data_IF_521657709230
#
_entry.id   IF_521657709230
#
_cell.length_a   1.000
_cell.length_b   1.000
_cell.length_c   1.000
_cell.angle_alpha   90.00
_cell.angle_beta   90.00
_cell.angle_gamma   90.00
#
_symmetry.space_group_name_H-M   'P 1'
#
loop_
_entity.id
_entity.type
_entity.pdbx_description
1 polymer ?
#
# COMPACT_ATOMS: atom_id res chain seq x y z
N UNK A 1 19.35 -6.84 4.48
CA UNK A 1 17.75 -7.56 3.94
C UNK A 1 16.54 -6.89 5.48
N UNK A 2 16.87 -6.72 6.05
CA UNK A 2 16.19 -6.52 7.24
C UNK A 2 15.08 -5.24 7.04
N UNK A 3 16.41 -4.19 7.21
CA UNK A 3 15.80 -2.71 7.08
C UNK A 3 15.51 -2.53 5.25
N UNK A 4 15.45 -3.27 4.35
CA UNK A 4 14.88 -3.19 3.33
C UNK A 4 13.44 -3.84 3.18
N UNK A 5 13.11 -4.80 3.80
CA UNK A 5 11.83 -5.49 4.08
C UNK A 5 10.89 -4.24 4.70
N UNK A 6 11.70 -3.47 5.67
CA UNK A 6 10.84 -3.06 6.89
C UNK A 6 10.08 -1.92 6.21
N UNK A 7 11.21 -1.28 5.30
CA UNK A 7 11.09 0.26 4.33
C UNK A 7 10.09 -0.11 3.12
N UNK A 8 10.32 -1.17 3.10
CA UNK A 8 8.73 -1.64 1.84
C UNK A 8 7.83 -1.37 2.44
N UNK A 9 7.80 -2.44 3.85
CA UNK A 9 6.22 -2.35 4.55
C UNK A 9 5.94 -0.55 4.55
N UNK A 10 6.55 0.08 5.39
CA UNK A 10 6.24 1.31 5.23
C UNK A 10 5.78 2.19 4.45
N UNK A 11 6.73 1.99 3.62
CA UNK A 11 6.35 2.55 1.83
C UNK A 11 5.02 2.26 1.58
N UNK A 12 5.07 1.02 1.40
CA UNK A 12 3.62 0.16 0.89
C UNK A 12 2.65 1.03 1.85
N UNK A 13 2.51 0.71 3.42
CA UNK A 13 1.73 1.16 4.52
C UNK A 13 1.65 2.98 3.81
N UNK A 14 1.89 3.91 3.93
CA UNK A 14 1.77 5.16 3.57
C UNK A 14 1.44 5.54 2.30
N UNK A 15 1.83 4.78 1.33
CA UNK A 15 1.66 5.15 0.08
C UNK A 15 -0.32 4.58 -0.29
N UNK A 16 -0.76 3.21 0.40
CA UNK A 16 -1.68 3.05 0.10
C UNK A 16 -2.69 3.72 1.25
N UNK A 17 -2.24 4.16 2.00
CA UNK A 17 -3.18 4.66 3.00
C UNK A 17 -3.31 6.21 2.64
N UNK A 18 -2.61 6.75 1.87
CA UNK A 18 -2.70 8.22 0.83
C UNK A 18 -3.74 7.67 -0.10
N UNK A 19 -3.45 6.35 -0.81
CA UNK A 19 -4.23 5.87 -1.86
C UNK A 19 -5.70 5.96 -1.19
N UNK A 20 -6.14 5.38 -0.01
CA UNK A 20 -7.32 4.99 0.73
C UNK A 20 -8.13 6.35 1.22
N UNK A 21 -7.17 7.32 1.57
CA UNK A 21 -7.91 8.66 1.92
C UNK A 21 -8.49 9.45 0.97
N UNK A 22 -6.90 9.64 -0.40
CA UNK A 22 -7.70 9.91 -1.61
C UNK A 22 -9.17 9.84 -2.40
N UNK A 23 -8.97 8.10 -2.37
CA UNK A 23 -10.45 7.56 -2.91
C UNK A 23 -11.62 7.64 -1.99
N UNK A 24 -10.95 7.79 -0.58
CA UNK A 24 -12.46 8.05 0.30
C UNK A 24 -13.05 9.42 0.24
N UNK A 25 -12.04 10.23 -0.19
CA UNK A 25 -12.75 11.88 -0.15
C UNK A 25 -13.61 12.13 -1.92
N UNK A 26 -13.37 11.01 -2.80
CA UNK A 26 -13.32 11.26 -4.03
C UNK A 26 -14.84 11.36 -4.49
N UNK A 27 -15.18 12.71 -5.06
CA UNK A 27 -16.69 12.78 -5.29
C UNK A 27 -16.81 12.70 -6.59
N UNK A 28 -18.02 12.24 -7.04
CA UNK A 28 -18.57 11.72 -9.06
C UNK A 28 -19.67 11.60 -8.71
N UNK A 29 -20.10 12.03 -9.84
CA UNK A 29 -21.80 12.46 -10.43
C UNK A 29 -22.31 10.75 -10.72
N UNK A 30 -21.13 10.03 -11.20
CA UNK A 30 -21.74 8.67 -12.21
C UNK A 30 -21.75 7.52 -10.65
N UNK A 31 -22.75 6.74 -10.59
CA UNK A 31 -22.36 5.60 -9.22
C UNK A 31 -21.81 4.41 -9.71
N UNK A 32 -21.06 4.66 -11.17
CA UNK A 32 -20.39 3.84 -11.16
C UNK A 32 -18.89 3.82 -11.05
N UNK A 33 -18.49 4.86 -10.42
CA UNK A 33 -17.06 6.01 -10.28
C UNK A 33 -16.80 5.80 -8.77
N UNK A 34 -17.89 6.01 -8.12
CA UNK A 34 -18.42 6.02 -6.80
C UNK A 34 -17.93 4.47 -6.64
N UNK A 35 -18.50 3.79 -7.02
CA UNK A 35 -18.73 2.67 -6.34
C UNK A 35 -16.95 1.96 -6.48
N UNK A 36 -16.02 2.44 -7.85
CA UNK A 36 -14.96 2.23 -7.86
C UNK A 36 -14.56 2.34 -7.04
N UNK A 37 -14.46 4.21 -6.73
CA UNK A 37 -13.19 4.55 -5.63
C UNK A 37 -13.70 4.19 -4.47
N UNK A 38 -14.75 3.85 -3.90
CA UNK A 38 -14.95 2.69 -2.79
C UNK A 38 -14.07 1.36 -2.40
N UNK A 39 -14.41 0.68 -3.63
CA UNK A 39 -13.54 -0.75 -3.77
C UNK A 39 -12.15 -0.69 -3.59
N UNK A 40 -11.77 0.66 -4.43
CA UNK A 40 -10.31 1.01 -4.14
C UNK A 40 -9.62 1.92 -2.72
N UNK A 41 -11.00 2.46 -2.55
CA UNK A 41 -10.43 2.93 -0.64
C UNK A 41 -10.31 1.86 0.01
N UNK A 42 -11.61 0.97 0.02
CA UNK A 42 -11.63 -0.54 0.96
C UNK A 42 -10.03 -1.32 0.35
N UNK A 43 -9.81 -1.54 -0.92
CA UNK A 43 -8.27 -2.17 -0.91
C UNK A 43 -7.16 -1.53 -0.68
N UNK A 44 -7.41 -0.39 -0.76
CA UNK A 44 -5.76 0.27 0.09
C UNK A 44 -6.12 0.37 1.68
N UNK A 45 -6.86 0.58 2.44
CA UNK A 45 -7.27 0.38 3.88
C UNK A 45 -6.43 -0.79 3.92
N UNK A 46 -7.25 -2.01 3.58
CA UNK A 46 -6.60 -3.16 3.72
C UNK A 46 -5.35 -3.81 3.53
N UNK A 47 -4.70 -3.47 2.57
CA UNK A 47 -3.42 -3.21 1.74
C UNK A 47 -2.53 -2.26 3.14
N UNK A 48 -2.83 -1.25 3.81
CA UNK A 48 -2.22 -0.92 4.97
C UNK A 48 -2.20 -1.25 5.86
N UNK A 49 -3.35 -1.62 6.42
CA UNK A 49 -3.61 -2.55 7.84
C UNK A 49 -2.35 -3.46 7.54
N UNK A 50 -2.48 -4.54 6.78
CA UNK A 50 -1.73 -5.77 6.68
C UNK A 50 0.22 -4.96 6.67
N UNK A 51 -0.17 -4.34 5.79
CA UNK A 51 1.80 -3.59 5.76
C UNK A 51 1.83 -3.19 7.12
N UNK A 52 1.31 -2.34 8.19
CA UNK A 52 1.54 -1.70 9.25
C UNK A 52 1.56 -3.15 9.58
N UNK A 53 0.83 -4.02 10.18
CA UNK A 53 0.55 -5.43 11.08
C UNK A 53 2.03 -5.99 10.82
N UNK A 54 2.04 -6.32 9.34
CA UNK A 54 3.62 -6.96 9.37
C UNK A 54 5.16 -5.91 9.06
N UNK A 55 4.80 -4.50 9.12
CA UNK A 55 6.08 -3.92 9.33
C UNK A 55 6.09 -3.97 10.48
N UNK A 56 5.37 -3.70 11.53
CA UNK A 56 5.55 -4.05 13.26
C UNK A 56 5.88 -5.34 13.78
N UNK A 57 5.54 -6.40 13.32
CA UNK A 57 6.00 -7.52 13.46
C UNK A 57 7.17 -7.90 13.23
N UNK A 58 7.68 -7.38 11.84
CA UNK A 58 9.20 -7.77 11.61
C UNK A 58 10.14 -6.91 12.24
N UNK A 59 9.13 -5.30 12.64
CA UNK A 59 10.10 -4.69 13.49
C UNK A 59 10.68 -5.05 15.04
N UNK A 60 9.41 -5.78 15.38
CA UNK A 60 9.28 -6.50 16.50
C UNK A 60 9.95 -7.86 16.85
N UNK A 61 10.03 -8.99 15.77
CA UNK A 61 10.80 -9.95 15.89
C UNK A 61 12.20 -10.53 15.43
N UNK A 62 12.73 -9.30 14.44
CA UNK A 62 13.72 -8.94 13.65
C UNK A 62 13.87 -10.45 12.84
N UNK A 63 15.19 -10.79 12.34
CA UNK A 63 15.29 -11.51 11.17
C UNK A 63 14.42 -13.13 11.27
N UNK A 64 13.97 -13.33 13.13
CA UNK A 64 13.61 -15.35 12.80
C UNK A 64 12.73 -15.10 12.34
N UNK A 65 11.36 -13.81 12.07
CA UNK A 65 10.38 -13.95 11.31
C UNK A 65 10.35 -14.60 10.36
N UNK A 66 11.52 -13.96 9.24
CA UNK A 66 11.30 -14.26 7.76
C UNK A 66 11.33 -15.73 7.58
N UNK A 67 12.09 -16.45 8.55
CA UNK A 67 13.02 -17.64 8.53
C UNK A 67 11.37 -18.40 8.78
N UNK A 68 10.69 -17.72 10.02
CA UNK A 68 10.09 -19.08 10.55
C UNK A 68 8.45 -18.98 10.14
N UNK A 69 8.15 -17.80 9.71
CA UNK A 69 6.92 -17.70 8.71
C UNK A 69 6.51 -17.82 7.46
N UNK A 70 7.76 -17.83 6.51
CA UNK A 70 7.47 -17.80 5.09
C UNK A 70 8.62 -19.03 4.28
N UNK A 71 8.12 -19.98 4.20
CA UNK A 71 8.48 -21.18 3.52
C UNK A 71 9.50 -20.77 2.44
N UNK A 72 9.19 -19.80 1.70
CA UNK A 72 9.67 -19.45 0.86
C UNK A 72 10.06 -17.79 0.78
N UNK A 73 11.26 -16.86 1.17
CA UNK A 73 10.73 -15.81 1.75
C UNK A 73 10.98 -14.80 0.31
N UNK A 74 11.67 -15.51 -0.97
CA UNK A 74 12.10 -14.89 -1.83
C UNK A 74 10.60 -14.52 -2.59
N UNK A 75 9.82 -15.86 -3.50
CA UNK A 75 8.54 -15.21 -3.42
C UNK A 75 7.56 -14.42 -3.12
N UNK A 76 7.70 -14.73 -1.73
CA UNK A 76 7.14 -13.48 -0.70
C UNK A 76 7.63 -11.77 -1.01
N UNK A 77 8.48 -11.65 -1.27
CA UNK A 77 9.39 -10.30 -1.51
C UNK A 77 8.75 -9.98 -2.77
N UNK A 78 9.33 -10.63 -4.09
CA UNK A 78 8.36 -10.09 -5.32
C UNK A 78 7.12 -9.74 -5.15
N UNK A 79 6.91 -10.68 -4.75
CA UNK A 79 4.94 -10.36 -4.80
C UNK A 79 4.82 -8.95 -3.85
N UNK A 80 5.07 -8.75 -2.65
CA UNK A 80 5.37 -7.55 -1.96
C UNK A 80 6.02 -6.15 -2.50
N UNK A 81 7.13 -6.78 -3.47
CA UNK A 81 7.43 -5.43 -4.60
C UNK A 81 6.48 -4.59 -5.71
N UNK A 82 5.58 -5.96 -6.01
CA UNK A 82 4.47 -5.52 -6.98
C UNK A 82 3.49 -4.84 -6.48
N UNK A 83 3.62 -5.17 -4.94
CA UNK A 83 2.30 -4.45 -4.29
C UNK A 83 3.14 -2.66 -4.15
N UNK A 84 3.70 -2.83 -4.05
CA UNK A 84 4.49 -1.66 -3.21
C UNK A 84 4.44 -0.28 -4.48
N UNK A 85 5.17 -1.13 -5.61
CA UNK A 85 5.37 -0.67 -7.06
C UNK A 85 3.61 -0.26 -7.11
N UNK A 86 2.71 -0.60 -7.26
CA UNK A 86 1.51 -0.90 -7.50
C UNK A 86 1.12 0.79 -7.14
N UNK A 87 1.09 0.20 -5.34
CA UNK A 87 0.39 1.16 -4.67
C UNK A 87 1.26 2.81 -4.86
N UNK A 88 2.63 2.80 -4.91
CA UNK A 88 3.50 4.22 -5.11
C UNK A 88 2.71 4.45 -6.99
N UNK A 89 2.86 3.76 -7.87
CA UNK A 89 2.33 4.48 -8.97
C UNK A 89 0.59 4.97 -8.73
N UNK A 90 -0.16 4.51 -8.21
CA UNK A 90 -1.33 4.97 -8.10
C UNK A 90 -1.03 6.22 -7.27
N UNK A 91 -0.73 6.36 -6.26
CA UNK A 91 -0.23 7.36 -5.31
C UNK A 91 0.72 8.72 -5.97
N UNK A 92 0.99 8.56 -7.18
CA UNK A 92 2.16 9.44 -8.38
C UNK A 92 0.68 9.59 -9.15
N UNK A 93 -0.26 9.14 -9.46
CA UNK A 93 -0.81 9.49 -10.50
C UNK A 93 -2.40 10.14 -9.82
N UNK A 94 -2.83 10.19 -8.36
CA UNK A 94 -3.25 11.12 -7.67
C UNK A 94 -2.60 12.26 -7.42
N UNK A 95 -1.68 12.32 -7.09
CA UNK A 95 -0.10 13.59 -6.95
C UNK A 95 -0.38 14.42 -8.33
N UNK A 96 -0.02 13.62 -9.64
CA UNK A 96 -0.31 14.51 -10.72
C UNK A 96 -1.98 15.00 -11.21
N UNK A 97 -2.47 14.46 -10.44
CA UNK A 97 -4.19 14.95 -10.63
C UNK A 97 -4.14 16.38 -9.97
N UNK A 98 -4.13 16.15 -8.40
CA UNK A 98 -3.82 16.80 -8.05
C UNK A 98 -3.23 18.55 -8.55
N UNK A 99 -1.85 18.20 -8.93
CA UNK A 99 -1.18 19.53 -9.15
C UNK A 99 -1.67 19.68 -10.33
N UNK A 100 -2.42 19.09 -11.72
CA UNK A 100 -2.49 19.28 -12.53
C UNK A 100 -4.17 20.46 -12.49
N UNK A 101 -5.25 19.91 -11.36
CA UNK A 101 -6.05 20.87 -10.78
C UNK A 101 -5.93 22.12 -10.02
N UNK A 102 -4.79 22.26 -9.57
CA UNK A 102 -4.11 23.40 -9.07
C UNK A 102 -3.46 24.75 -10.04
N UNK A 103 -2.97 24.54 -10.87
CA UNK A 103 -2.54 25.12 -11.95
C UNK A 103 -3.64 25.41 -13.30
#
# INVERSE_FOLDING_TARGET
>A
MYSLVFAQYIVTALSSGFNACYFFGYRSSTMRRRIGAVVLALVSVAISFESLYFGLFSFYQGQEWANAFFLDPTHWLIARLLLCLGSLLVSILILRQLLAKRG
#
